data_IF_332628682272
#
_entry.id   IF_332628682272
#
_cell.length_a   1.000
_cell.length_b   1.000
_cell.length_c   1.000
_cell.angle_alpha   90.00
_cell.angle_beta   90.00
_cell.angle_gamma   90.00
#
_symmetry.space_group_name_H-M   'P 1'
#
loop_
_entity.id
_entity.type
_entity.pdbx_description
1 polymer ?
#
# COMPACT_ATOMS: atom_id res chain seq x y z
N UNK A 1 8.31 -11.38 31.34
CA UNK A 1 7.40 -9.88 31.03
C UNK A 1 6.64 -10.58 30.31
N UNK A 2 5.10 -10.53 30.99
CA UNK A 2 3.61 -11.35 31.04
C UNK A 2 3.10 -9.83 29.78
N UNK A 3 2.86 -10.59 28.77
CA UNK A 3 2.51 -9.26 27.82
C UNK A 3 1.00 -9.54 27.73
N UNK A 4 0.20 -8.54 28.11
CA UNK A 4 -1.12 -8.42 27.91
C UNK A 4 -1.43 -8.28 26.72
N UNK A 5 -2.40 -9.85 25.97
CA UNK A 5 -3.17 -9.54 24.48
C UNK A 5 -4.01 -8.75 24.87
N UNK A 6 -4.17 -8.01 24.31
CA UNK A 6 -5.26 -6.83 23.83
C UNK A 6 -5.97 -7.32 22.45
N UNK A 7 -6.97 -7.50 22.15
CA UNK A 7 -7.82 -8.32 20.90
C UNK A 7 -7.84 -7.11 20.33
N UNK A 8 -8.27 -6.03 21.07
CA UNK A 8 -8.47 -4.54 19.66
C UNK A 8 -6.87 -4.27 19.37
N UNK A 9 -6.00 -4.80 19.92
CA UNK A 9 -4.84 -4.06 19.63
C UNK A 9 -4.62 -5.02 17.99
N UNK A 10 -4.78 -6.37 18.22
CA UNK A 10 -4.19 -7.10 17.33
C UNK A 10 -5.61 -7.38 16.00
N UNK A 11 -6.84 -6.97 16.38
CA UNK A 11 -7.70 -6.56 15.34
C UNK A 11 -7.09 -5.68 14.53
N UNK A 12 -6.27 -4.45 14.87
CA UNK A 12 -5.87 -3.36 13.59
C UNK A 12 -4.45 -3.49 13.08
N UNK A 13 -4.09 -4.93 13.00
CA UNK A 13 -2.85 -5.34 12.61
C UNK A 13 -3.79 -6.32 11.29
N UNK A 14 -3.50 -5.79 9.78
CA UNK A 14 -3.26 -6.31 8.79
C UNK A 14 -3.13 -7.75 8.61
N UNK A 15 -4.73 -8.41 7.36
CA UNK A 15 -4.32 -9.87 7.69
C UNK A 15 -3.57 -9.94 6.56
N UNK A 16 -2.93 -11.42 6.57
CA UNK A 16 -1.92 -11.40 6.18
C UNK A 16 -1.98 -13.30 6.24
N UNK A 17 -2.50 -13.21 5.04
CA UNK A 17 -2.07 -14.99 4.21
C UNK A 17 -0.86 -15.13 3.87
N UNK A 18 -0.35 -16.25 4.22
CA UNK A 18 1.04 -16.66 4.16
C UNK A 18 2.39 -16.12 3.99
N UNK A 19 2.15 -14.96 4.93
CA UNK A 19 3.12 -14.10 4.78
C UNK A 19 2.89 -12.68 3.94
N UNK A 20 1.81 -13.13 2.64
CA UNK A 20 1.46 -11.91 2.01
C UNK A 20 0.03 -11.00 2.56
N UNK A 21 0.21 -10.02 2.32
CA UNK A 21 -0.96 -9.11 2.53
C UNK A 21 -1.94 -9.36 1.89
N UNK A 22 -3.33 -9.51 2.89
CA UNK A 22 -4.51 -10.09 2.07
C UNK A 22 -5.25 -9.52 0.73
N UNK A 23 -4.56 -8.66 0.73
CA UNK A 23 -4.99 -7.46 -0.66
C UNK A 23 -4.62 -7.28 -1.82
N UNK A 24 -3.61 -8.24 -1.78
CA UNK A 24 -2.38 -8.83 -3.17
C UNK A 24 -3.60 -9.60 -3.75
N UNK A 25 -4.54 -10.55 -3.08
CA UNK A 25 -5.17 -11.33 -3.46
C UNK A 25 -6.40 -11.40 -4.66
N UNK A 26 -6.45 -9.79 -4.29
CA UNK A 26 -7.79 -9.37 -4.85
C UNK A 26 -8.21 -9.83 -6.60
N UNK A 27 -7.48 -9.76 -7.60
CA UNK A 27 -7.08 -10.02 -8.67
C UNK A 27 -7.57 -11.57 -8.77
N UNK A 28 -7.40 -12.26 -7.95
CA UNK A 28 -7.50 -13.65 -7.55
C UNK A 28 -9.48 -13.79 -7.71
N UNK A 29 -9.92 -13.06 -7.30
CA UNK A 29 -11.59 -12.70 -6.92
C UNK A 29 -11.93 -12.00 -7.81
N UNK A 30 -11.37 -11.67 -9.10
CA UNK A 30 -11.86 -10.88 -10.40
C UNK A 30 -11.26 -12.11 -11.39
N UNK A 31 -10.62 -13.42 -11.38
CA UNK A 31 -10.70 -13.97 -12.08
C UNK A 31 -11.87 -15.09 -11.76
N UNK A 32 -11.84 -15.88 -10.35
CA UNK A 32 -13.34 -16.15 -10.28
C UNK A 32 -14.74 -15.87 -11.22
N UNK A 33 -14.90 -14.35 -11.33
CA UNK A 33 -15.93 -13.69 -11.90
C UNK A 33 -15.74 -13.80 -13.43
N UNK A 34 -14.91 -13.98 -13.79
CA UNK A 34 -14.46 -14.18 -15.25
C UNK A 34 -13.50 -15.18 -15.49
N UNK A 35 -13.21 -16.68 -15.66
CA UNK A 35 -12.54 -17.71 -15.65
C UNK A 35 -12.08 -18.14 -17.04
N UNK A 36 -11.34 -17.26 -17.08
CA UNK A 36 -10.52 -17.47 -18.67
C UNK A 36 -9.20 -17.28 -18.18
N UNK A 37 -8.43 -18.14 -18.95
CA UNK A 37 -6.60 -18.20 -18.94
C UNK A 37 -5.96 -16.42 -19.03
N UNK A 38 -6.65 -15.77 -19.86
CA UNK A 38 -6.11 -14.34 -19.61
C UNK A 38 -5.80 -13.61 -18.39
N UNK A 39 -6.99 -13.88 -17.90
CA UNK A 39 -7.59 -13.21 -16.67
C UNK A 39 -6.96 -13.61 -14.83
N UNK A 40 -6.56 -15.29 -15.47
CA UNK A 40 -5.90 -15.89 -14.74
C UNK A 40 -4.42 -15.73 -14.27
N UNK A 41 -3.57 -15.64 -15.94
CA UNK A 41 -2.30 -15.38 -16.22
C UNK A 41 -2.08 -13.52 -15.70
N UNK A 42 -3.06 -12.64 -15.41
CA UNK A 42 -2.96 -10.91 -15.45
C UNK A 42 -3.16 -10.95 -14.43
N UNK A 43 -4.12 -11.92 -13.24
CA UNK A 43 -4.10 -11.93 -12.09
C UNK A 43 -2.86 -12.18 -11.24
N UNK A 44 -1.99 -13.61 -11.92
CA UNK A 44 -0.64 -13.59 -11.33
C UNK A 44 -0.03 -12.81 -11.53
N UNK A 45 0.40 -12.23 -12.26
CA UNK A 45 1.01 -10.99 -12.55
C UNK A 45 0.95 -10.07 -11.74
N UNK A 46 -0.17 -9.62 -11.21
CA UNK A 46 -0.39 -8.47 -10.10
C UNK A 46 -0.53 -8.84 -8.69
N UNK A 47 -0.40 -10.28 -8.10
CA UNK A 47 -0.57 -10.82 -7.04
C UNK A 47 1.21 -10.63 -7.00
N UNK A 48 1.98 -11.16 -8.08
CA UNK A 48 3.91 -11.16 -8.37
C UNK A 48 4.25 -9.66 -8.11
N UNK A 49 3.06 -8.75 -8.86
CA UNK A 49 4.13 -7.22 -8.82
C UNK A 49 3.49 -6.59 -7.38
N UNK A 50 2.57 -7.17 -6.51
CA UNK A 50 2.15 -6.84 -5.15
C UNK A 50 3.17 -7.54 -3.88
N UNK A 51 3.97 -8.60 -3.87
CA UNK A 51 4.49 -9.69 -3.67
C UNK A 51 6.54 -8.87 -3.46
N UNK A 52 6.27 -8.40 -4.81
CA UNK A 52 7.81 -7.65 -4.64
C UNK A 52 7.89 -6.43 -4.02
N UNK A 53 6.42 -5.95 -4.41
CA UNK A 53 6.16 -4.87 -3.17
C UNK A 53 6.25 -4.95 -2.00
N UNK A 54 6.00 -5.55 -1.36
CA UNK A 54 5.19 -6.20 -0.21
C UNK A 54 7.27 -6.18 0.48
N UNK A 55 7.89 -7.24 -0.12
CA UNK A 55 9.31 -7.38 -0.12
C UNK A 55 10.21 -5.91 -0.11
N UNK A 56 10.08 -4.96 -0.53
CA UNK A 56 10.30 -3.83 -0.29
C UNK A 56 9.78 -2.90 0.47
N UNK A 57 8.97 -3.42 1.57
CA UNK A 57 8.06 -2.69 2.77
C UNK A 57 7.42 -1.50 1.97
N UNK A 58 7.25 -1.50 0.62
CA UNK A 58 6.74 -0.45 -0.01
C UNK A 58 5.05 -0.47 0.04
N UNK A 59 4.13 -0.12 0.56
CA UNK A 59 2.13 -0.43 0.81
C UNK A 59 2.15 0.28 -0.64
N UNK A 60 0.94 -0.35 -0.54
CA UNK A 60 -0.07 0.18 -2.49
C UNK A 60 0.04 1.58 -2.27
N UNK A 61 -0.49 2.33 -1.29
CA UNK A 61 -0.95 3.77 -0.96
C UNK A 61 0.86 4.57 -1.30
N UNK A 62 1.60 3.92 -0.98
CA UNK A 62 3.22 4.45 -1.12
C UNK A 62 3.28 5.03 -2.54
N UNK A 63 3.74 3.39 -3.10
CA UNK A 63 3.18 3.65 -4.56
C UNK A 63 2.45 4.50 -5.24
N UNK A 64 1.06 4.58 -4.79
CA UNK A 64 0.30 5.33 -5.80
C UNK A 64 1.01 6.72 -5.70
N UNK A 65 1.35 6.84 -4.35
CA UNK A 65 1.92 8.57 -4.15
C UNK A 65 3.17 8.74 -4.42
N UNK A 66 4.35 7.81 -4.77
CA UNK A 66 5.19 7.54 -5.44
C UNK A 66 4.81 8.08 -6.85
N UNK A 67 4.26 7.14 -7.58
CA UNK A 67 3.38 7.33 -9.15
C UNK A 67 2.90 9.22 -8.87
N UNK A 68 1.98 9.13 -8.35
CA UNK A 68 1.45 10.47 -8.35
C UNK A 68 2.32 11.59 -8.02
N UNK A 69 3.53 11.08 -7.40
CA UNK A 69 4.55 12.20 -6.87
C UNK A 69 5.69 12.56 -8.28
N UNK A 70 5.80 11.27 -9.07
CA UNK A 70 6.31 11.33 -10.33
C UNK A 70 5.58 11.94 -11.44
N UNK A 71 4.63 11.73 -11.30
CA UNK A 71 4.36 12.36 -12.84
C UNK A 71 3.73 13.96 -12.24
N UNK A 72 3.79 14.44 -10.80
CA UNK A 72 3.09 15.47 -10.76
C UNK A 72 4.56 16.73 -11.02
N UNK A 73 5.60 15.98 -10.56
CA UNK A 73 7.67 16.54 -11.00
C UNK A 73 6.94 17.61 -9.50
N UNK A 74 8.86 17.93 -9.62
CA UNK A 74 9.13 18.77 -8.28
C UNK A 74 8.47 19.94 -8.12
N UNK A 75 6.98 20.09 -7.70
CA UNK A 75 6.35 21.10 -7.50
C UNK A 75 6.32 21.72 -6.15
N UNK A 76 7.62 22.53 -5.82
CA UNK A 76 7.88 22.88 -4.75
C UNK A 76 6.63 24.36 -4.68
N UNK A 77 5.90 24.12 -4.05
CA UNK A 77 4.98 25.50 -3.85
C UNK A 77 5.89 26.05 -2.86
N UNK A 78 6.38 27.28 -3.15
CA UNK A 78 6.49 28.14 -2.03
C UNK A 78 5.60 28.62 -1.06
N UNK A 79 5.67 27.82 0.03
CA UNK A 79 4.74 28.56 1.01
C UNK A 79 5.09 29.62 1.31
N UNK A 80 4.49 30.78 1.04
CA UNK A 80 4.73 31.97 2.40
C UNK A 80 4.23 31.87 2.88
N UNK A 81 4.75 31.43 4.41
CA UNK A 81 4.86 31.39 5.59
C UNK A 81 4.90 32.96 6.14
N UNK A 82 3.70 33.32 7.04
CA UNK A 82 3.93 34.83 7.76
C UNK A 82 5.29 34.69 8.73
N UNK A 83 5.92 35.74 7.97
CA UNK A 83 7.33 35.98 8.60
C UNK A 83 7.34 35.64 9.87
N UNK A 84 8.67 35.33 10.44
CA UNK A 84 8.85 35.21 12.23
C UNK A 84 9.29 36.77 13.13
N UNK A 85 8.29 37.36 13.16
CA UNK A 85 9.21 38.80 14.10
C UNK A 85 7.97 38.93 14.74
N UNK A 86 7.72 37.94 15.61
CA UNK A 86 7.01 37.53 16.80
C UNK A 86 7.52 37.22 17.81
N UNK A 87 8.91 37.56 18.02
CA UNK A 87 9.69 37.44 19.30
C UNK A 87 10.78 38.37 19.47
N UNK A 88 10.39 39.55 19.21
CA UNK A 88 11.63 40.71 19.51
C UNK A 88 10.74 41.60 20.18
#
# INVERSE_FOLDING_TARGET
MNIRHSVWRDAARPLRILGIDARAFFPLLMWLYHPRKWTFAAGMIAILGFFLMEKKGLTLPVLLRAIRHRLRGTVIVARYGPNRSRFE
#
